data_IF_404785559372
#
_entry.id   IF_404785559372
#
_cell.length_a   1.000
_cell.length_b   1.000
_cell.length_c   1.000
_cell.angle_alpha   90.00
_cell.angle_beta   90.00
_cell.angle_gamma   90.00
#
_symmetry.space_group_name_H-M   'P 1'
#
loop_
_entity.id
_entity.type
_entity.pdbx_description
1 polymer ?
#
# COMPACT_ATOMS: atom_id res chain seq x y z
N UNK A 1 17.49 -43.23 -12.41
CA UNK A 1 17.48 -42.95 -11.29
C UNK A 1 17.66 -41.64 -11.63
N UNK A 2 16.80 -40.13 -12.19
CA UNK A 2 17.11 -38.91 -12.81
C UNK A 2 16.77 -38.06 -11.41
N UNK A 3 18.11 -37.66 -11.10
CA UNK A 3 18.60 -36.89 -9.87
C UNK A 3 18.88 -35.42 -10.51
N UNK A 4 17.36 -34.77 -10.84
CA UNK A 4 16.78 -33.00 -10.81
C UNK A 4 15.92 -32.43 -9.99
N UNK A 5 16.68 -32.27 -8.52
CA UNK A 5 15.85 -31.48 -7.73
C UNK A 5 16.93 -30.54 -6.85
N UNK A 6 17.02 -30.13 -8.10
CA UNK A 6 17.80 -28.46 -7.83
C UNK A 6 17.15 -27.44 -8.21
N UNK A 7 16.60 -26.17 -7.11
CA UNK A 7 16.20 -25.05 -7.43
C UNK A 7 14.63 -25.02 -7.32
N UNK A 8 13.28 -24.43 -7.03
CA UNK A 8 13.83 -22.70 -6.61
C UNK A 8 13.65 -22.41 -5.01
N UNK A 9 14.39 -23.41 -3.80
CA UNK A 9 14.33 -22.36 -2.79
C UNK A 9 14.51 -21.30 -2.25
N UNK A 10 15.86 -20.64 -3.20
CA UNK A 10 16.51 -19.24 -2.97
C UNK A 10 15.38 -18.34 -3.79
N UNK A 11 14.35 -18.13 -4.62
CA UNK A 11 13.39 -16.92 -4.91
C UNK A 11 12.69 -16.36 -4.22
N UNK A 12 12.52 -16.85 -2.83
CA UNK A 12 11.86 -16.88 -1.57
C UNK A 12 12.50 -15.09 -1.12
N UNK A 13 13.71 -14.76 -0.86
CA UNK A 13 14.59 -14.41 -0.05
C UNK A 13 15.02 -12.63 -0.68
N UNK A 14 14.39 -12.29 -1.56
CA UNK A 14 14.44 -10.78 -2.33
C UNK A 14 13.62 -9.88 -1.87
N UNK A 15 12.43 -10.08 -1.22
CA UNK A 15 11.40 -9.32 -0.84
C UNK A 15 11.68 -8.66 0.78
N UNK A 16 12.58 -8.60 1.06
CA UNK A 16 13.46 -7.59 1.94
C UNK A 16 14.37 -6.55 1.73
N UNK A 17 13.96 -5.49 1.18
CA UNK A 17 14.71 -4.22 0.91
C UNK A 17 13.54 -3.14 0.93
N UNK A 18 13.67 -1.86 2.22
CA UNK A 18 12.94 -1.14 2.38
C UNK A 18 12.30 -0.34 1.54
N UNK A 19 11.30 0.26 1.77
CA UNK A 19 10.44 1.42 0.99
C UNK A 19 10.01 1.91 2.75
N UNK A 20 10.37 3.38 2.48
CA UNK A 20 9.72 3.84 3.41
C UNK A 20 8.52 4.37 4.07
N UNK A 21 8.28 4.68 5.61
CA UNK A 21 7.19 4.50 5.79
C UNK A 21 6.63 5.99 5.79
N UNK A 22 5.35 5.80 5.46
CA UNK A 22 4.76 7.32 5.25
C UNK A 22 3.34 7.12 5.85
N UNK A 23 2.97 6.65 6.73
CA UNK A 23 1.41 5.93 7.32
C UNK A 23 1.04 5.30 6.65
N UNK A 24 1.36 3.40 7.41
CA UNK A 24 1.04 2.25 7.02
C UNK A 24 -0.18 1.92 6.34
N UNK A 25 -0.51 2.29 5.20
CA UNK A 25 -1.53 2.01 4.50
C UNK A 25 -1.81 0.23 4.32
N UNK A 26 -2.93 -0.56 4.49
CA UNK A 26 -3.25 -1.66 4.75
C UNK A 26 -4.17 -2.18 4.57
N UNK A 27 -4.38 -3.07 3.30
CA UNK A 27 -4.83 -3.73 2.79
C UNK A 27 -5.02 -5.16 2.66
N UNK A 28 -6.14 -6.00 2.67
CA UNK A 28 -5.40 -7.71 3.09
C UNK A 28 -5.46 -8.19 1.59
N UNK A 29 -4.48 -9.00 1.35
CA UNK A 29 -3.96 -9.46 -0.25
C UNK A 29 -3.48 -8.45 -1.45
N UNK A 30 -3.24 -7.23 -1.29
CA UNK A 30 -3.07 -6.33 -1.75
C UNK A 30 -1.29 -6.43 -1.63
N UNK A 31 -0.19 -6.04 -2.93
CA UNK A 31 0.79 -5.81 -3.48
C UNK A 31 1.24 -4.55 -3.23
N UNK A 32 2.12 -4.41 -2.88
CA UNK A 32 3.30 -3.22 -2.83
C UNK A 32 2.90 -2.27 -3.79
N UNK A 33 3.00 -2.98 -4.94
CA UNK A 33 2.50 -2.10 -6.29
C UNK A 33 1.15 -1.70 -6.53
N UNK A 34 0.26 -2.37 -5.59
CA UNK A 34 -1.22 -1.56 -5.95
C UNK A 34 -1.05 -0.61 -4.68
N UNK A 35 -0.16 0.05 -3.39
CA UNK A 35 -0.18 0.29 -2.97
C UNK A 35 0.20 1.95 -3.46
N UNK A 36 1.21 1.39 -4.42
CA UNK A 36 1.80 2.68 -5.12
C UNK A 36 1.48 3.33 -6.25
N UNK A 37 0.37 1.99 -7.11
CA UNK A 37 -0.63 2.89 -7.69
C UNK A 37 -1.60 3.65 -7.39
N UNK A 38 -2.29 3.42 -6.31
CA UNK A 38 -3.33 3.84 -6.02
C UNK A 38 -2.95 5.22 -4.90
N UNK A 39 -1.83 5.01 -4.37
CA UNK A 39 -1.22 6.18 -3.75
C UNK A 39 -0.72 7.59 -4.31
N UNK A 40 -0.53 6.55 -5.45
CA UNK A 40 0.10 7.62 -6.75
C UNK A 40 -0.97 8.70 -7.47
N UNK A 41 -2.43 7.93 -8.33
CA UNK A 41 -2.97 7.97 -8.20
C UNK A 41 -4.06 8.93 -7.34
N UNK A 42 -4.43 8.60 -5.97
CA UNK A 42 -5.23 9.18 -5.31
C UNK A 42 -4.29 10.75 -4.99
N UNK A 43 -3.12 10.93 -5.12
CA UNK A 43 -2.16 12.39 -4.88
C UNK A 43 -2.31 12.94 -5.63
N UNK A 44 -2.52 12.62 -7.35
CA UNK A 44 -3.02 13.16 -8.13
C UNK A 44 -4.21 13.78 -8.50
N UNK A 45 -5.26 13.00 -7.84
CA UNK A 45 -6.52 13.78 -7.82
C UNK A 45 -6.49 14.55 -6.61
N UNK A 46 -5.84 14.45 -5.90
CA UNK A 46 -5.64 15.79 -4.49
C UNK A 46 -5.47 16.71 -4.93
N UNK A 47 -3.99 16.69 -5.52
CA UNK A 47 -3.47 17.93 -6.31
C UNK A 47 -4.20 19.08 -7.55
N UNK A 48 -5.21 17.91 -8.16
CA UNK A 48 -5.92 18.08 -9.22
C UNK A 48 -6.87 18.92 -8.88
N UNK A 49 -8.25 18.69 -7.78
CA UNK A 49 -9.04 19.24 -7.19
C UNK A 49 -8.32 20.06 -5.86
N UNK A 50 -7.31 19.91 -5.08
CA UNK A 50 -7.19 21.15 -4.67
C UNK A 50 -5.88 22.21 -4.58
N UNK A 51 -4.91 21.26 -5.48
CA UNK A 51 -3.67 22.34 -5.78
C UNK A 51 -2.55 22.53 -4.67
N UNK A 52 -1.88 23.28 -4.26
CA UNK A 52 -1.27 23.82 -2.61
C UNK A 52 -2.04 23.91 -1.78
N UNK A 53 -3.29 23.66 -1.91
CA UNK A 53 -4.07 23.55 -0.23
C UNK A 53 -3.66 22.37 0.00
N UNK A 54 -2.72 22.60 0.83
CA UNK A 54 -2.07 21.14 1.49
C UNK A 54 -3.16 20.49 2.95
N UNK A 55 -3.88 20.91 3.53
CA UNK A 55 -5.27 20.75 3.97
C UNK A 55 -5.87 19.46 3.57
N UNK A 56 -6.64 20.64 2.36
CA UNK A 56 -7.79 20.09 1.78
C UNK A 56 -7.19 18.25 0.80
N UNK A 57 -6.23 18.91 0.40
CA UNK A 57 -5.40 17.42 -0.75
C UNK A 57 -5.00 16.77 0.33
N UNK A 58 -4.18 16.57 1.71
CA UNK A 58 -4.22 15.60 2.56
C UNK A 58 -5.74 14.63 2.93
N UNK A 59 -6.51 15.67 3.38
CA UNK A 59 -8.29 15.21 3.42
C UNK A 59 -8.61 14.42 2.28
N UNK A 60 -8.49 14.82 1.20
CA UNK A 60 -8.92 14.48 -0.12
C UNK A 60 -7.97 13.26 -0.52
N UNK A 61 -6.76 13.08 -0.29
CA UNK A 61 -6.17 12.01 -0.58
C UNK A 61 -6.17 10.76 0.81
N UNK A 62 -6.24 11.11 1.99
CA UNK A 62 -7.20 9.79 2.94
C UNK A 62 -8.44 9.20 2.54
N UNK A 63 -9.57 10.41 2.03
CA UNK A 63 -10.95 9.70 1.61
C UNK A 63 -10.57 9.04 0.07
N UNK A 64 -9.76 8.69 -0.63
CA UNK A 64 -9.33 8.12 -1.86
C UNK A 64 -8.76 7.05 -1.35
N UNK A 65 -8.03 7.09 -1.06
CA UNK A 65 -7.47 5.78 -0.62
C UNK A 65 -8.26 4.55 0.52
N UNK A 66 -8.81 5.55 1.37
CA UNK A 66 -9.91 4.67 2.05
C UNK A 66 -11.27 4.52 1.33
N UNK A 67 -11.80 4.75 -0.04
CA UNK A 67 -12.64 4.42 -0.77
C UNK A 67 -11.82 3.24 -1.50
N UNK A 68 -10.58 2.95 -1.62
CA UNK A 68 -9.87 2.37 -2.25
C UNK A 68 -10.09 0.52 -1.82
N UNK A 69 -10.32 0.33 -0.05
CA UNK A 69 -10.28 -0.48 0.51
C UNK A 69 -9.09 -0.23 2.07
N UNK A 70 -7.80 0.96 1.44
CA UNK A 70 -7.13 1.00 2.40
C UNK A 70 -7.42 1.50 3.87
N UNK A 71 -6.99 1.05 4.59
CA UNK A 71 -6.79 1.27 6.35
C UNK A 71 -5.88 2.18 6.69
N UNK A 72 -5.31 3.15 7.56
CA UNK A 72 -4.26 3.63 7.79
C UNK A 72 -3.85 1.96 9.25
N UNK A 73 -2.83 2.09 9.57
CA UNK A 73 -2.55 1.16 10.72
C UNK A 73 -2.40 1.92 11.87
N UNK A 74 -3.32 1.39 12.86
CA UNK A 74 -3.81 1.95 13.92
C UNK A 74 -5.50 2.53 13.85
N UNK A 75 -6.14 2.60 12.58
CA UNK A 75 -7.71 2.20 12.15
C UNK A 75 -8.33 0.90 12.90
N UNK A 76 -8.48 0.65 14.36
CA UNK A 76 -8.71 -0.11 14.74
C UNK A 76 -9.51 -1.54 13.99
N UNK A 77 -8.43 -2.61 13.61
CA UNK A 77 -8.53 -4.08 13.54
C UNK A 77 -10.26 -3.95 14.51
N UNK A 78 -11.64 -4.40 14.10
CA UNK A 78 -12.56 -4.21 14.75
C UNK A 78 -11.91 -6.12 15.59
N UNK A 79 -11.80 -6.31 16.58
CA UNK A 79 -11.37 -6.80 17.39
C UNK A 79 -12.89 -8.46 17.18
N UNK A 80 -12.32 -9.18 16.76
CA UNK A 80 -13.13 -10.06 16.43
C UNK A 80 -13.54 -11.42 17.71
N UNK A 81 -14.29 -10.82 18.74
CA UNK A 81 -14.68 -11.64 19.69
C UNK A 81 -15.70 -12.35 19.24
#
# INVERSE_FOLDING_TARGET
>A
MTRYLMLPVSLFLLAGCGTPGIYAWQKEGAAKEELRADATNCREMAFAAYGANLPKMVDHYKSCMVSRGWRKDGAAKPAQG
#
